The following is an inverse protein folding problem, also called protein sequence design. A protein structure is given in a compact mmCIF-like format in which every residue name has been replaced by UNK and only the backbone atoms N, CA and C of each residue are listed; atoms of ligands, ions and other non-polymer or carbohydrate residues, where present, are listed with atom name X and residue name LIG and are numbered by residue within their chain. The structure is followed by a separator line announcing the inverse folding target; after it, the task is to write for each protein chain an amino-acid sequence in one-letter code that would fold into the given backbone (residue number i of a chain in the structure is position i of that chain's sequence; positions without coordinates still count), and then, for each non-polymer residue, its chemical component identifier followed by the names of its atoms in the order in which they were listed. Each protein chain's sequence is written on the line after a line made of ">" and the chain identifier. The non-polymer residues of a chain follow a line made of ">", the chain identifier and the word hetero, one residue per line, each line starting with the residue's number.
data_IF_428890740449
#
_entry.id   IF_428890740449
#
_cell.length_a   1.000
_cell.length_b   1.000
_cell.length_c   1.000
_cell.angle_alpha   90.00
_cell.angle_beta   90.00
_cell.angle_gamma   90.00
#
_symmetry.space_group_name_H-M   'P 1'
#
loop_
_entity.id
_entity.type
_entity.pdbx_description
1 polymer ?
#
# COMPACT_ATOMS: atom_id res chain seq x y z
N UNK A 1 9.08 11.49 -0.41
CA UNK A 1 7.35 11.08 0.28
C UNK A 1 5.66 10.83 -0.83
N UNK A 2 5.67 11.03 -1.70
CA UNK A 2 5.17 10.82 -2.73
C UNK A 2 5.25 9.68 -2.37
N UNK A 3 6.09 8.88 -2.99
CA UNK A 3 6.07 7.41 -3.00
C UNK A 3 4.91 6.44 -2.27
N UNK A 4 5.06 6.78 -0.76
CA UNK A 4 4.36 6.34 0.10
C UNK A 4 2.69 6.20 -0.39
N UNK A 5 2.17 7.82 -0.39
CA UNK A 5 0.70 8.42 -0.51
C UNK A 5 0.35 7.84 -2.07
N UNK A 6 1.05 8.17 -3.18
CA UNK A 6 0.78 7.39 -4.57
C UNK A 6 0.61 5.62 -4.11
N UNK A 7 1.17 4.87 -3.33
CA UNK A 7 1.16 3.42 -3.44
C UNK A 7 -0.04 3.55 -2.21
N UNK A 8 -0.26 4.58 -1.42
CA UNK A 8 -1.52 4.01 -0.59
C UNK A 8 -2.66 4.12 -0.96
N UNK A 9 -2.84 5.55 -2.28
CA UNK A 9 -4.36 5.99 -2.79
C UNK A 9 -4.53 4.42 -3.42
N UNK A 10 -3.39 4.13 -4.48
CA UNK A 10 -3.69 2.76 -5.59
C UNK A 10 -3.98 1.81 -4.85
N UNK A 11 -3.66 1.00 -3.44
CA UNK A 11 -4.55 0.06 -2.63
C UNK A 11 -5.87 0.29 -2.28
N UNK A 12 -5.98 1.60 -1.64
CA UNK A 12 -7.03 1.92 -1.29
C UNK A 12 -7.90 2.54 -2.21
N UNK A 13 -7.96 2.68 -3.27
CA UNK A 13 -8.78 2.81 -4.32
C UNK A 13 -8.98 1.72 -5.37
N UNK A 14 -8.36 0.78 -5.24
CA UNK A 14 -8.03 -0.71 -6.17
C UNK A 14 -7.54 -0.31 -7.68
N UNK A 15 -7.03 0.40 -7.41
CA UNK A 15 -6.18 1.34 -8.78
C UNK A 15 -5.56 0.20 -9.90
N UNK A 16 -6.40 -0.50 -10.78
CA UNK A 16 -6.08 -1.74 -11.74
C UNK A 16 -4.92 -1.58 -12.55
N UNK A 17 -5.03 -0.50 -13.21
CA UNK A 17 -3.67 -0.48 -13.93
C UNK A 17 -2.43 0.41 -13.79
N UNK A 18 -0.99 0.54 -13.90
CA UNK A 18 -0.13 1.53 -13.99
C UNK A 18 0.85 0.73 -12.57
N UNK A 19 2.19 2.05 -12.67
CA UNK A 19 3.04 1.58 -11.62
C UNK A 19 2.82 3.15 -10.53
N UNK A 20 2.69 2.30 -9.42
CA UNK A 20 2.07 3.35 -8.34
C UNK A 20 3.30 3.44 -7.08
N UNK A 21 3.71 4.16 -6.49
CA UNK A 21 5.10 4.54 -5.48
C UNK A 21 6.12 3.37 -5.63
N UNK A 22 6.01 3.07 -7.21
CA UNK A 22 7.33 2.09 -7.23
C UNK A 22 7.00 0.27 -7.26
N UNK A 23 5.50 0.31 -6.97
CA UNK A 23 4.96 -1.05 -7.18
C UNK A 23 4.05 -1.26 -8.56
N UNK A 24 4.27 -2.62 -9.21
CA UNK A 24 3.67 -3.38 -10.88
C UNK A 24 2.10 -3.50 -9.87
N UNK A 25 0.70 -3.74 -11.22
CA UNK A 25 0.12 -4.29 -10.38
C UNK A 25 -0.01 -5.56 -9.97
N UNK A 26 0.46 -6.47 -10.63
CA UNK A 26 0.98 -7.22 -10.04
C UNK A 26 1.29 -7.54 -8.35
N UNK A 27 1.99 -7.06 -8.09
CA UNK A 27 2.37 -7.35 -6.80
C UNK A 27 1.81 -5.93 -5.19
N UNK A 28 0.86 -5.06 -6.15
CA UNK A 28 -0.22 -4.79 -5.36
C UNK A 28 -1.34 -5.58 -5.24
N UNK A 29 -1.51 -6.37 -6.63
CA UNK A 29 -2.22 -7.45 -6.17
C UNK A 29 -1.95 -8.69 -5.04
N UNK A 30 -0.69 -9.03 -5.35
CA UNK A 30 0.04 -10.12 -4.15
C UNK A 30 -0.45 -9.19 -2.80
N UNK A 31 0.40 -8.06 -2.17
CA UNK A 31 -0.35 -7.30 -1.37
C UNK A 31 -1.92 -7.49 -0.57
N UNK A 32 -2.52 -7.04 -1.45
CA UNK A 32 -3.93 -7.23 -1.65
C UNK A 32 -4.33 -8.81 -0.79
N UNK A 33 -4.01 -9.72 -1.76
CA UNK A 33 -4.52 -11.24 -1.09
C UNK A 33 -3.38 -11.58 0.24
N UNK A 34 -2.27 -10.71 0.46
CA UNK A 34 -1.91 -11.46 1.38
C UNK A 34 -2.18 -10.35 2.87
N UNK A 35 -2.62 -9.51 3.14
CA UNK A 35 -3.04 -8.79 4.07
C UNK A 35 -4.85 -8.28 3.40
N UNK A 36 -5.77 -9.34 3.62
CA UNK A 36 -6.82 -8.61 3.56
C UNK A 36 -7.96 -8.47 4.69
N UNK A 37 -7.16 -8.05 6.05
CA UNK A 37 -7.71 -7.15 6.86
C UNK A 37 -7.07 -5.76 7.09
N UNK A 38 -5.94 -5.67 5.89
CA UNK A 38 -5.54 -4.32 6.05
C UNK A 38 -6.85 -3.14 5.63
N UNK A 39 -7.61 -2.11 6.71
CA UNK A 39 -8.56 -1.48 6.33
C UNK A 39 -8.13 -0.05 5.85
N UNK A 40 -6.76 0.36 6.35
CA UNK A 40 -5.87 1.77 5.81
C UNK A 40 -4.20 1.43 5.00
N UNK A 41 -4.11 1.35 4.16
CA UNK A 41 -3.25 1.02 3.54
C UNK A 41 -2.23 2.68 3.95
N UNK A 42 -2.57 3.81 4.03
CA UNK A 42 -1.95 4.58 4.40
C UNK A 42 -1.03 4.69 5.49
N UNK A 43 -2.04 4.65 7.07
CA UNK A 43 -1.61 4.22 8.29
C UNK A 43 -0.43 3.40 7.97
N UNK A 44 -0.67 2.11 7.56
CA UNK A 44 0.56 0.72 7.69
C UNK A 44 1.73 1.69 6.87
N UNK A 45 1.82 2.07 5.89
CA UNK A 45 3.09 2.19 5.29
C UNK A 45 3.69 3.30 5.64
N UNK A 46 3.01 4.41 5.88
CA UNK A 46 3.55 5.43 6.61
C UNK A 46 4.09 5.05 7.96
N UNK A 47 3.31 4.22 9.22
CA UNK A 47 4.23 3.67 10.14
C UNK A 47 5.68 2.56 9.79
N UNK A 48 5.05 1.69 8.44
CA UNK A 48 6.65 1.38 8.14
C UNK A 48 7.75 2.28 7.20
N UNK A 49 7.35 3.44 7.21
CA UNK A 49 8.02 4.06 6.40
C UNK A 49 9.05 4.84 7.98
N UNK A 50 7.94 5.06 8.95
CA UNK A 50 8.82 5.77 10.23
C UNK A 50 8.80 5.03 10.58
N UNK A 51 9.69 3.63 10.30
CA UNK A 51 10.05 2.42 11.70
C UNK A 51 9.34 1.88 12.81
N UNK A 52 7.95 2.62 12.86
CA UNK A 52 7.23 1.78 14.05
C UNK A 52 6.42 0.68 13.10
N UNK A 53 6.10 -0.51 14.22
CA UNK A 53 5.51 -1.61 13.61
C UNK A 53 4.06 -1.13 13.42
N UNK A 54 3.52 -1.20 12.60
CA UNK A 54 2.16 -1.49 12.25
C UNK A 54 1.57 -2.16 12.69
N UNK A 55 1.09 -1.87 13.92
CA UNK A 55 -0.37 -3.08 14.89
C UNK A 55 -1.20 -3.34 13.76
N UNK A 56 -1.02 -4.60 13.67
CA UNK A 56 -1.99 -5.35 12.96
C UNK A 56 -3.64 -5.58 13.34
#
# INVERSE_FOLDING_TARGET
>A
PVRTECLSDALDNRIEFGVWGGMTERERRALLRRRPDVTSWRLLLQAARAGQPATA
#
